data_IF_117710743443
#
_entry.id   IF_117710743443
#
_cell.length_a   1.000
_cell.length_b   1.000
_cell.length_c   1.000
_cell.angle_alpha   90.00
_cell.angle_beta   90.00
_cell.angle_gamma   90.00
#
_symmetry.space_group_name_H-M   'P 1'
#
loop_
_entity.id
_entity.type
_entity.pdbx_description
1 polymer ?
#
# COMPACT_ATOMS: atom_id res chain seq x y z
N UNK A 1 -3.49 -36.04 -16.32
CA UNK A 1 -3.38 -35.09 -15.10
C UNK A 1 -2.64 -33.99 -15.29
N UNK A 2 -2.60 -32.95 -16.01
CA UNK A 2 -1.83 -31.95 -15.38
C UNK A 2 -1.94 -31.34 -14.57
N UNK A 3 -1.25 -31.58 -13.14
CA UNK A 3 -1.45 -30.86 -11.48
C UNK A 3 -1.10 -29.45 -12.43
N UNK A 4 -2.70 -29.00 -11.72
CA UNK A 4 -2.60 -27.58 -11.48
C UNK A 4 -1.33 -26.65 -10.52
N UNK A 5 -0.50 -26.25 -11.13
CA UNK A 5 0.56 -25.67 -10.72
C UNK A 5 0.22 -24.70 -9.90
N UNK A 6 0.37 -25.30 -8.41
CA UNK A 6 -0.10 -24.21 -7.62
C UNK A 6 0.53 -22.85 -7.52
N UNK A 7 -0.29 -21.82 -8.05
CA UNK A 7 0.26 -20.40 -7.82
C UNK A 7 0.58 -20.02 -6.37
N UNK A 8 2.01 -20.27 -5.73
CA UNK A 8 1.98 -20.18 -4.15
C UNK A 8 3.05 -18.68 -4.37
N UNK A 9 2.47 -17.70 -3.72
CA UNK A 9 3.03 -16.16 -3.49
C UNK A 9 3.38 -16.03 -1.84
N UNK A 10 4.85 -15.44 -1.49
CA UNK A 10 5.14 -15.19 -0.13
C UNK A 10 5.17 -13.61 -0.36
N UNK A 11 4.68 -12.96 0.79
CA UNK A 11 5.02 -11.34 0.87
C UNK A 11 6.14 -11.81 2.00
N UNK A 12 7.18 -10.34 1.72
CA UNK A 12 8.00 -9.77 2.25
C UNK A 12 8.27 -8.80 2.49
N UNK A 13 8.09 -8.27 3.61
CA UNK A 13 8.10 -6.77 4.27
C UNK A 13 9.43 -7.11 5.14
N UNK A 14 10.46 -5.54 4.38
CA UNK A 14 11.38 -4.76 5.07
C UNK A 14 11.04 -3.40 5.93
N UNK A 15 10.88 -3.21 7.27
CA UNK A 15 11.16 -2.12 7.55
C UNK A 15 12.89 -1.49 7.42
N UNK A 16 13.22 -0.81 6.87
CA UNK A 16 13.97 0.53 7.09
C UNK A 16 13.66 1.84 8.24
N UNK A 17 14.54 2.02 9.17
CA UNK A 17 14.20 3.26 9.85
C UNK A 17 15.63 3.40 10.41
N UNK A 18 16.02 4.40 10.56
CA UNK A 18 17.23 5.12 11.00
C UNK A 18 17.57 4.55 12.37
N UNK A 19 18.55 4.14 13.16
CA UNK A 19 18.91 3.55 14.28
C UNK A 19 18.94 4.65 15.01
N UNK A 20 19.61 5.48 14.80
CA UNK A 20 20.33 7.36 15.53
C UNK A 20 19.39 8.14 14.71
N UNK A 21 18.22 8.72 15.40
CA UNK A 21 16.77 9.80 15.05
C UNK A 21 17.94 10.59 14.91
N UNK A 22 18.66 11.78 15.68
CA UNK A 22 18.84 12.60 15.84
C UNK A 22 19.65 13.60 14.64
N UNK A 23 20.55 12.15 13.96
CA UNK A 23 21.24 12.07 13.12
C UNK A 23 20.69 11.95 11.85
N UNK A 24 19.49 11.11 11.67
CA UNK A 24 19.34 10.81 10.55
C UNK A 24 18.38 12.27 9.46
N UNK A 25 18.38 12.01 8.33
CA UNK A 25 18.03 12.68 7.54
C UNK A 25 16.42 12.97 7.80
N UNK A 26 15.61 14.50 7.66
CA UNK A 26 14.35 14.40 8.24
C UNK A 26 13.17 13.61 7.31
N UNK A 27 13.67 13.12 6.19
CA UNK A 27 13.17 11.53 5.38
C UNK A 27 13.10 10.55 6.26
N UNK A 28 14.17 10.51 6.59
CA UNK A 28 14.33 9.38 7.38
C UNK A 28 13.68 9.01 8.83
N UNK A 29 13.52 10.67 9.60
CA UNK A 29 12.96 10.66 10.88
C UNK A 29 11.55 10.61 11.01
N UNK A 30 10.51 11.53 9.72
CA UNK A 30 9.34 11.52 9.89
C UNK A 30 8.60 10.51 9.16
N UNK A 31 9.18 9.47 7.95
CA UNK A 31 8.29 8.42 7.86
C UNK A 31 9.58 6.93 8.00
N UNK A 32 8.58 5.88 8.14
CA UNK A 32 8.70 4.83 8.23
C UNK A 32 8.62 4.42 6.56
N UNK A 33 9.33 3.99 6.03
CA UNK A 33 9.74 3.09 4.95
C UNK A 33 9.76 1.71 4.80
N UNK A 34 8.59 0.98 4.16
CA UNK A 34 8.56 -0.48 4.15
C UNK A 34 9.11 -0.99 2.69
N UNK A 35 10.05 -1.60 2.69
CA UNK A 35 9.68 -2.30 1.02
C UNK A 35 8.96 -4.05 1.45
N UNK A 36 8.09 -3.76 0.39
CA UNK A 36 7.67 -5.10 0.52
C UNK A 36 7.84 -5.85 -1.23
N UNK A 37 8.32 -6.87 -0.81
CA UNK A 37 8.33 -7.73 -2.29
C UNK A 37 7.22 -8.68 -2.40
N UNK A 38 6.98 -9.20 -3.16
CA UNK A 38 5.71 -10.17 -3.50
C UNK A 38 6.87 -11.16 -4.19
N UNK A 39 6.95 -12.67 -3.81
CA UNK A 39 7.89 -13.49 -4.22
C UNK A 39 6.92 -14.81 -4.87
N UNK A 40 7.46 -14.69 -5.94
CA UNK A 40 6.25 -15.88 -6.68
C UNK A 40 7.62 -17.57 -6.16
N UNK A 41 6.94 -18.62 -5.78
CA UNK A 41 7.53 -19.60 -5.01
C UNK A 41 6.86 -20.86 -5.78
N UNK A 42 8.24 -21.18 -6.24
CA UNK A 42 7.84 -22.78 -7.43
C UNK A 42 7.66 -23.87 -7.08
N UNK A 43 7.62 -24.80 -7.54
CA UNK A 43 7.25 -25.98 -7.23
C UNK A 43 8.33 -26.67 -6.17
N UNK A 44 9.52 -26.21 -6.52
CA UNK A 44 10.88 -26.74 -5.91
C UNK A 44 10.87 -25.65 -4.57
N UNK A 45 10.29 -24.71 -4.32
CA UNK A 45 10.07 -23.87 -3.35
C UNK A 45 11.26 -23.11 -3.05
N UNK A 46 11.84 -22.43 -4.28
CA UNK A 46 12.66 -21.71 -4.97
C UNK A 46 11.84 -20.18 -5.14
N UNK A 47 12.47 -18.98 -4.20
CA UNK A 47 11.58 -17.95 -4.35
C UNK A 47 12.31 -17.11 -5.68
N UNK A 48 11.14 -16.44 -6.30
CA UNK A 48 11.40 -15.69 -7.53
C UNK A 48 10.69 -14.32 -7.27
N UNK A 49 11.09 -13.31 -7.59
CA UNK A 49 11.43 -11.55 -7.50
C UNK A 49 9.88 -11.41 -8.77
N UNK A 50 8.69 -11.56 -8.02
CA UNK A 50 7.41 -10.80 -9.31
C UNK A 50 7.28 -9.13 -8.69
N UNK A 51 7.35 -8.87 -7.70
CA UNK A 51 7.12 -7.45 -7.90
C UNK A 51 7.67 -6.61 -6.39
N UNK A 52 7.81 -5.38 -6.78
CA UNK A 52 8.51 -4.41 -5.77
C UNK A 52 7.30 -3.45 -5.66
N UNK A 53 7.02 -3.09 -4.09
CA UNK A 53 6.60 -1.73 -3.41
C UNK A 53 7.10 -1.13 -2.32
N UNK A 54 6.75 0.24 -2.57
CA UNK A 54 7.09 1.01 -1.48
C UNK A 54 5.83 1.34 -0.62
N UNK A 55 6.14 0.77 0.87
CA UNK A 55 4.91 1.51 1.63
C UNK A 55 5.59 2.57 2.74
N UNK A 56 4.85 3.52 2.92
CA UNK A 56 5.42 4.69 3.83
C UNK A 56 4.51 4.99 5.20
N UNK A 57 4.56 4.69 6.24
CA UNK A 57 4.02 5.22 7.52
C UNK A 57 4.57 6.73 7.90
N UNK A 58 3.39 7.67 7.96
CA UNK A 58 3.43 8.70 8.44
C UNK A 58 3.95 8.49 10.17
N UNK A 59 4.73 9.44 10.28
CA UNK A 59 4.68 9.52 12.23
C UNK A 59 3.98 11.00 12.19
N UNK A 60 3.39 10.73 13.52
CA UNK A 60 2.68 12.04 13.68
C UNK A 60 3.96 12.78 14.32
N UNK A 61 3.60 14.13 14.56
CA UNK A 61 4.05 15.17 14.92
C UNK A 61 5.58 15.86 14.82
N UNK A 62 5.85 15.03 13.18
CA UNK A 62 6.85 15.57 12.05
C UNK A 62 6.90 16.44 10.79
N UNK A 63 5.75 17.20 10.87
CA UNK A 63 5.05 16.98 9.83
C UNK A 63 5.66 18.41 8.88
N UNK A 64 6.37 19.34 9.34
CA UNK A 64 7.71 20.26 8.88
C UNK A 64 8.45 19.76 8.04
N UNK A 65 8.49 18.00 8.50
CA UNK A 65 9.56 17.37 8.31
C UNK A 65 9.16 16.11 6.50
N UNK A 66 8.01 16.10 7.20
CA UNK A 66 6.98 15.61 6.34
C UNK A 66 7.31 15.91 4.74
N UNK A 67 6.96 17.31 4.66
CA UNK A 67 6.84 17.98 3.42
C UNK A 67 7.95 17.98 2.99
N UNK A 68 9.59 18.76 3.76
CA UNK A 68 10.59 18.57 3.36
C UNK A 68 11.20 16.88 2.86
N UNK A 69 10.57 15.95 3.55
CA UNK A 69 11.12 14.48 2.93
C UNK A 69 10.66 14.27 1.63
N UNK A 70 9.44 14.52 1.87
CA UNK A 70 8.64 14.53 0.05
C UNK A 70 9.49 15.09 -1.58
N UNK A 71 9.52 16.27 -0.88
CA UNK A 71 10.79 17.35 -1.51
C UNK A 71 12.03 16.34 -2.27
N UNK A 72 12.80 15.73 -1.53
CA UNK A 72 13.72 14.89 -1.39
C UNK A 72 13.88 14.14 -3.23
N UNK A 73 14.31 13.86 -3.63
CA UNK A 73 15.00 13.29 -4.81
C UNK A 73 14.24 11.65 -4.85
N UNK A 74 13.44 11.29 -5.03
CA UNK A 74 13.55 9.76 -5.24
C UNK A 74 12.41 9.41 -4.70
N UNK A 75 11.14 10.03 -4.11
CA UNK A 75 9.36 9.95 -3.77
C UNK A 75 8.68 9.87 -5.01
N UNK A 76 7.30 9.63 -4.93
CA UNK A 76 6.23 9.75 -6.27
C UNK A 76 5.50 10.75 -5.65
N UNK A 77 5.19 11.31 -6.87
CA UNK A 77 3.35 12.50 -6.93
C UNK A 77 2.51 11.83 -6.13
N UNK A 78 2.20 10.86 -5.43
CA UNK A 78 1.64 10.50 -4.29
C UNK A 78 1.99 10.78 -3.63
N UNK A 79 3.08 10.35 -3.05
CA UNK A 79 3.46 10.31 -1.60
C UNK A 79 3.65 12.50 -1.33
N UNK A 80 3.92 13.05 -2.56
CA UNK A 80 3.93 14.42 -2.20
C UNK A 80 2.34 14.82 -1.97
N UNK A 81 1.71 14.35 -2.76
CA UNK A 81 -0.27 15.11 -2.62
C UNK A 81 -0.69 14.49 -1.56
N UNK A 82 -0.08 13.23 -1.03
CA UNK A 82 -1.07 12.63 0.34
C UNK A 82 -0.54 13.84 1.40
N UNK A 83 0.73 13.73 1.56
CA UNK A 83 1.45 14.94 2.49
C UNK A 83 1.42 16.50 2.24
N UNK A 84 0.82 16.88 1.16
CA UNK A 84 0.52 18.07 0.82
C UNK A 84 -1.19 18.46 1.07
N UNK A 85 -2.22 17.76 0.70
CA UNK A 85 -3.30 17.65 0.45
C UNK A 85 -4.30 16.84 1.90
N UNK A 86 -3.61 15.45 2.20
CA UNK A 86 -4.71 15.05 2.82
C UNK A 86 -3.87 15.05 4.38
N UNK A 87 -3.49 15.15 4.55
CA UNK A 87 -2.63 15.53 6.13
C UNK A 87 -2.57 16.68 6.82
N UNK A 88 -2.86 17.15 7.97
CA UNK A 88 -2.48 18.08 8.95
C UNK A 88 -1.32 18.26 8.98
N UNK A 89 -0.60 19.43 9.43
CA UNK A 89 0.42 19.49 10.12
C UNK A 89 0.81 19.06 11.38
N UNK A 90 0.02 17.84 11.69
CA UNK A 90 0.42 17.40 13.05
C UNK A 90 0.50 15.55 12.13
N UNK A 91 0.38 15.22 10.74
CA UNK A 91 0.35 14.24 10.24
C UNK A 91 -0.85 13.44 9.84
N UNK A 92 -2.24 13.57 10.79
CA UNK A 92 -3.17 13.41 10.96
C UNK A 92 -4.08 13.37 9.24
N UNK A 93 -4.59 12.42 8.91
CA UNK A 93 -5.76 12.76 7.97
C UNK A 93 -6.72 13.94 7.94
N UNK A 94 -7.24 14.49 7.01
CA UNK A 94 -8.41 14.95 7.04
C UNK A 94 -9.48 14.62 7.99
N UNK A 95 -10.48 15.33 8.69
CA UNK A 95 -11.53 14.55 9.25
C UNK A 95 -12.51 13.95 8.30
N UNK A 96 -12.84 14.73 6.86
CA UNK A 96 -13.69 14.36 5.63
C UNK A 96 -13.41 13.00 5.23
N UNK A 97 -11.98 12.54 5.76
CA UNK A 97 -11.39 10.82 5.35
C UNK A 97 -11.70 10.29 6.30
N UNK A 98 -12.36 10.30 7.72
CA UNK A 98 -12.89 9.35 8.65
C UNK A 98 -14.32 9.56 8.38
N UNK A 99 -14.73 10.50 8.45
CA UNK A 99 -16.31 10.66 7.96
C UNK A 99 -16.76 9.79 6.73
N UNK A 100 -16.03 9.82 5.33
CA UNK A 100 -16.59 8.94 4.43
C UNK A 100 -16.21 7.94 4.61
N UNK A 101 -15.17 6.91 5.28
CA UNK A 101 -15.19 5.60 5.78
C UNK A 101 -15.90 4.98 6.58
N UNK A 102 -16.33 6.35 7.91
CA UNK A 102 -17.28 5.83 8.88
C UNK A 102 -16.45 5.27 10.18
N UNK A 103 -15.62 5.29 10.01
CA UNK A 103 -14.32 4.73 11.29
C UNK A 103 -13.68 5.99 11.09
N UNK A 104 -12.73 5.83 12.88
CA UNK A 104 -11.39 6.79 13.54
C UNK A 104 -10.45 6.41 12.80
N UNK A 105 -9.67 7.44 11.62
CA UNK A 105 -8.79 7.22 11.15
C UNK A 105 -7.60 8.04 11.26
N UNK A 106 -6.57 7.23 11.88
CA UNK A 106 -5.53 8.49 12.29
C UNK A 106 -4.20 8.21 12.18
N UNK A 107 -4.21 7.04 11.21
CA UNK A 107 -2.53 6.34 10.97
C UNK A 107 -2.51 6.25 9.27
N UNK A 108 -1.57 7.23 8.79
CA UNK A 108 -1.37 7.42 7.27
C UNK A 108 -0.56 6.04 6.82
N UNK A 109 -1.06 5.34 6.12
CA UNK A 109 0.01 4.36 5.10
C UNK A 109 -0.28 4.52 3.52
N UNK A 110 0.70 4.79 3.03
CA UNK A 110 0.45 5.54 1.75
C UNK A 110 1.57 4.35 0.83
N UNK A 111 0.89 3.53 -0.08
CA UNK A 111 1.17 2.50 -0.88
C UNK A 111 1.10 3.54 -2.25
N UNK A 112 2.98 3.83 -2.39
CA UNK A 112 3.53 4.62 -3.26
C UNK A 112 3.51 4.39 -4.85
N UNK A 113 3.83 3.16 -5.12
CA UNK A 113 4.16 2.47 -6.40
C UNK A 113 3.78 1.02 -6.66
N UNK A 114 3.62 0.42 -7.12
CA UNK A 114 3.79 -1.55 -7.33
C UNK A 114 4.51 -1.47 -8.56
N UNK A 115 5.73 -1.94 -8.49
CA UNK A 115 6.05 -2.71 -9.85
C UNK A 115 6.59 -4.05 -9.98
N UNK A 116 5.71 -4.66 -11.19
CA UNK A 116 6.25 -5.84 -11.54
C UNK A 116 7.62 -6.05 -11.96
N UNK A 117 8.38 -7.32 -11.57
CA UNK A 117 9.57 -7.63 -12.56
C UNK A 117 9.34 -7.59 -14.41
N UNK A 118 8.48 -8.26 -14.21
CA UNK A 118 7.82 -8.52 -15.87
C UNK A 118 6.53 -8.28 -15.91
N UNK A 119 6.08 -7.79 -17.08
CA UNK A 119 4.99 -7.91 -17.61
C UNK A 119 3.94 -9.25 -17.43
N UNK A 120 3.00 -9.29 -16.56
CA UNK A 120 2.61 -10.19 -15.96
C UNK A 120 0.89 -9.84 -16.01
N UNK A 121 0.64 -10.97 -17.20
CA UNK A 121 -0.83 -10.80 -17.43
C UNK A 121 -2.17 -10.84 -16.08
N UNK A 122 -1.21 -11.55 -15.34
CA UNK A 122 -2.16 -11.20 -14.14
C UNK A 122 -1.99 -10.04 -13.23
N UNK A 123 -1.02 -9.11 -13.56
CA UNK A 123 -0.90 -8.22 -12.99
C UNK A 123 -1.80 -7.35 -12.07
N UNK A 124 -3.56 -6.97 -12.31
CA UNK A 124 -4.41 -6.38 -11.92
C UNK A 124 -4.37 -7.08 -10.70
N UNK A 125 -4.46 -8.74 -10.59
CA UNK A 125 -5.22 -9.27 -9.07
C UNK A 125 -3.77 -9.49 -8.25
N UNK A 126 -2.66 -9.37 -9.06
CA UNK A 126 -1.60 -9.83 -8.04
C UNK A 126 -0.97 -8.30 -7.43
N UNK A 127 -1.73 -7.55 -7.85
CA UNK A 127 -1.39 -5.98 -7.18
C UNK A 127 -2.75 -6.07 -6.54
N UNK A 128 -3.75 -6.34 -6.71
CA UNK A 128 -5.01 -6.12 -5.39
C UNK A 128 -4.60 -7.25 -4.26
N UNK A 129 -4.30 -8.75 -5.02
CA UNK A 129 -3.52 -9.47 -3.55
C UNK A 129 -2.41 -8.84 -2.86
N UNK A 130 -1.63 -8.45 -3.16
CA UNK A 130 -0.36 -7.88 -2.56
C UNK A 130 -0.50 -6.33 -2.04
N UNK A 131 -1.64 -5.34 -2.56
CA UNK A 131 -2.45 -4.10 -1.23
C UNK A 131 -2.89 -4.84 -0.28
N UNK A 132 -3.82 -6.15 -0.76
CA UNK A 132 -4.52 -6.56 0.06
C UNK A 132 -3.50 -7.36 1.51
N UNK A 133 -2.41 -8.03 1.14
CA UNK A 133 -1.49 -8.51 2.17
C UNK A 133 -0.99 -7.46 2.99
N UNK A 134 -0.84 -6.38 1.87
CA UNK A 134 0.08 -5.07 2.78
C UNK A 134 -0.82 -4.70 3.91
N UNK A 135 -2.13 -4.44 3.58
CA UNK A 135 -3.29 -3.82 4.49
C UNK A 135 -3.10 -5.24 5.56
N UNK A 136 -3.54 -6.31 5.60
CA UNK A 136 -3.44 -7.38 6.36
C UNK A 136 -2.37 -7.43 7.68
N UNK A 137 -1.34 -7.30 7.09
CA UNK A 137 0.34 -7.45 7.73
C UNK A 137 0.43 -5.87 8.39
N UNK A 138 0.31 -4.73 7.87
CA UNK A 138 0.64 -3.32 8.46
C UNK A 138 -0.60 -2.58 9.10
N UNK A 139 -1.90 -2.85 8.68
CA UNK A 139 -3.08 -2.96 9.26
C UNK A 139 -2.70 -3.26 11.17
N UNK A 140 -3.10 -2.39 11.75
CA UNK A 140 -3.84 -2.49 13.27
C UNK A 140 -5.14 -1.85 13.62
N UNK A 141 -6.07 -2.08 12.57
CA UNK A 141 -7.64 -1.73 12.91
C UNK A 141 -7.55 0.40 12.70
N UNK A 142 -6.38 1.41 12.92
CA UNK A 142 -6.82 2.38 13.04
C UNK A 142 -6.03 3.79 11.43
N UNK A 143 -5.42 2.64 11.03
CA UNK A 143 -4.78 2.92 9.56
C UNK A 143 -5.66 3.35 8.13
N UNK A 144 -5.43 4.57 7.66
CA UNK A 144 -6.35 4.98 6.54
C UNK A 144 -4.81 4.54 4.90
N UNK A 145 -4.85 3.36 3.76
CA UNK A 145 -4.52 3.14 3.35
C UNK A 145 -4.45 3.81 1.81
N UNK A 146 -3.70 5.02 1.75
CA UNK A 146 -3.51 5.81 0.18
C UNK A 146 -3.15 5.08 -0.55
N UNK A 147 -4.02 4.62 -1.80
CA UNK A 147 -3.50 3.92 -2.90
C UNK A 147 -3.00 4.66 -4.35
N UNK A 148 -2.17 3.85 -5.20
CA UNK A 148 -1.69 4.52 -6.38
C UNK A 148 -2.64 4.27 -7.53
N UNK A 149 -2.38 4.86 -8.56
CA UNK A 149 -3.00 4.53 -9.78
C UNK A 149 -4.50 5.68 -9.77
N UNK A 150 -4.99 6.16 -10.55
CA UNK A 150 -5.92 7.18 -11.15
C UNK A 150 -7.64 6.22 -11.22
N UNK A 151 -8.14 6.93 -11.80
CA UNK A 151 -9.40 6.17 -11.62
C UNK A 151 -9.60 5.06 -13.00
N UNK A 152 -8.86 4.33 -13.78
CA UNK A 152 -8.37 3.37 -14.09
C UNK A 152 -8.05 2.64 -13.20
N UNK A 153 -7.69 2.20 -12.36
CA UNK A 153 -7.31 1.52 -10.88
C UNK A 153 -8.12 1.05 -10.22
N UNK A 154 -8.58 2.57 -9.66
CA UNK A 154 -10.28 2.27 -8.50
C UNK A 154 -10.82 1.44 -8.65
N UNK A 155 -11.78 0.57 -9.37
CA UNK A 155 -12.49 -0.78 -9.88
C UNK A 155 -11.81 -2.05 -8.98
N UNK A 156 -10.43 -2.25 -9.27
CA UNK A 156 -9.65 -3.35 -9.15
C UNK A 156 -9.85 -3.14 -7.45
N UNK A 157 -9.18 -1.89 -6.82
CA UNK A 157 -9.38 -1.36 -5.07
C UNK A 157 -10.67 -1.42 -4.67
N UNK A 158 -11.87 -0.53 -5.57
CA UNK A 158 -12.85 -0.99 -5.03
C UNK A 158 -13.34 -2.59 -4.14
N UNK A 159 -13.12 -3.14 -5.29
CA UNK A 159 -13.38 -4.85 -5.21
C UNK A 159 -12.34 -5.30 -4.67
N UNK A 160 -11.21 -4.99 -4.48
CA UNK A 160 -10.34 -6.12 -3.50
C UNK A 160 -10.45 -5.49 -2.13
N UNK A 161 -10.21 -4.66 -1.74
CA UNK A 161 -10.24 -3.69 -0.73
C UNK A 161 -11.03 -3.06 0.21
N UNK A 162 -12.38 -2.56 -1.05
CA UNK A 162 -13.30 -1.86 -0.31
C UNK A 162 -12.94 -0.45 -0.50
N UNK A 163 -11.99 -0.38 -1.38
CA UNK A 163 -11.28 1.30 -1.36
C UNK A 163 -12.70 2.23 -2.26
N UNK A 164 -12.77 3.48 -1.42
CA UNK A 164 -13.55 4.48 -1.76
C UNK A 164 -12.72 5.83 -2.59
N UNK A 165 -12.93 6.95 -3.20
CA UNK A 165 -13.00 7.66 -3.25
C UNK A 165 -13.06 9.04 -2.15
N UNK A 166 -12.41 9.81 -1.79
CA UNK A 166 -12.55 11.35 -1.17
C UNK A 166 -11.55 12.13 -1.49
N UNK A 167 -12.16 12.95 -2.60
CA UNK A 167 -11.70 13.89 -3.32
C UNK A 167 -10.82 13.23 -4.61
N UNK A 168 -9.66 13.66 -4.70
CA UNK A 168 -8.72 12.99 -5.53
C UNK A 168 -7.92 11.45 -5.34
N UNK A 169 -8.20 11.40 -3.72
CA UNK A 169 -7.69 9.79 -3.25
C UNK A 169 -8.33 8.81 -3.35
N UNK A 170 -8.02 7.53 -3.66
CA UNK A 170 -8.27 6.14 -3.39
C UNK A 170 -7.90 6.00 -1.68
N UNK A 171 -8.81 5.62 -1.51
CA UNK A 171 -8.66 5.28 0.21
C UNK A 171 -8.79 4.19 0.75
N UNK A 172 -8.61 3.10 2.00
CA UNK A 172 -9.36 2.13 2.30
C UNK A 172 -8.76 2.39 4.11
N UNK A 173 -9.16 1.85 5.00
CA UNK A 173 -9.46 1.78 6.02
C UNK A 173 -8.97 0.27 6.44
N UNK A 174 -7.77 0.35 7.29
CA UNK A 174 -7.53 -0.93 8.04
C UNK A 174 -8.31 -1.60 8.62
N UNK A 175 -9.84 -0.64 9.56
CA UNK A 175 -10.49 -1.16 10.83
C UNK A 175 -11.46 -1.78 10.05
N UNK A 176 -11.62 -2.19 8.38
CA UNK A 176 -13.23 -2.62 7.96
C UNK A 176 -12.40 -4.31 7.17
N UNK A 177 -13.65 -5.03 7.58
CA UNK A 177 -13.48 -6.50 6.91
C UNK A 177 -13.21 -6.73 5.04
N UNK A 178 -12.12 -6.68 4.78
CA UNK A 178 -11.73 -6.87 3.52
C UNK A 178 -13.00 -8.04 2.83
N UNK A 179 -13.24 -7.08 1.62
CA UNK A 179 -14.11 -7.95 0.99
C UNK A 179 -13.90 -8.94 0.19
N UNK A 180 -14.49 -10.15 -0.32
CA UNK A 180 -14.03 -11.83 -0.45
C UNK A 180 -13.21 -11.33 -1.63
N UNK A 181 -12.15 -11.77 -2.00
CA UNK A 181 -11.44 -11.75 -3.18
C UNK A 181 -9.85 -12.69 -3.48
N UNK A 182 -9.85 -13.09 -4.64
CA UNK A 182 -10.58 -12.97 -5.45
C UNK A 182 -11.97 -14.01 -5.40
N UNK A 183 -13.09 -13.68 -5.81
CA UNK A 183 -14.50 -14.05 -5.87
C UNK A 183 -14.77 -15.60 -6.17
N UNK A 184 -14.83 -16.30 -5.31
CA UNK A 184 -15.17 -17.78 -5.38
C UNK A 184 -15.43 -17.91 -6.86
N UNK A 185 -14.76 -19.21 -7.23
CA UNK A 185 -15.36 -19.27 -8.91
C UNK A 185 -14.27 -18.68 -10.14
N UNK A 186 -13.81 -17.60 -9.61
CA UNK A 186 -13.43 -16.77 -11.03
C UNK A 186 -11.68 -17.70 -11.17
N UNK A 187 -11.40 -18.18 -10.36
CA UNK A 187 -9.67 -18.74 -10.73
C UNK A 187 -9.52 -19.79 -12.10
N UNK A 188 -10.46 -19.75 -13.11
CA UNK A 188 -10.76 -20.55 -13.53
C UNK A 188 -11.45 -20.21 -15.58
N UNK A 189 -11.16 -18.91 -15.09
CA UNK A 189 -12.15 -17.89 -16.20
C UNK A 189 -10.96 -17.01 -16.73
N UNK A 190 -9.91 -17.04 -16.14
CA UNK A 190 -9.07 -15.98 -16.78
C UNK A 190 -7.58 -16.65 -17.08
N UNK A 191 -8.40 -17.18 -18.71
CA UNK A 191 -7.01 -17.88 -19.26
C UNK A 191 -7.62 -16.90 -21.01
#
# INVERSE_FOLDING_TARGET
MLTEARLSYALRITLRVPLLRETADPSDAALDHHLVELLHVNDQGEEELAARALVYRVRRFEAEDILKAADADGYTELLEHVCDEALDRDGNPHASFSEALGEVCCDPLILDRIEFVQPLHDAPMLRALMARGILDTLGRGMEILFLPGGARDFPIWERALGAIRVGEFTVVSAALELPEFPPRGTLGDCN
#
